data_IF_463863386956
#
_entry.id   IF_463863386956
#
_cell.length_a   1.000
_cell.length_b   1.000
_cell.length_c   1.000
_cell.angle_alpha   90.00
_cell.angle_beta   90.00
_cell.angle_gamma   90.00
#
_symmetry.space_group_name_H-M   'P 1'
#
loop_
_entity.id
_entity.type
_entity.pdbx_description
1 polymer ?
#
# COMPACT_ATOMS: atom_id res chain seq x y z
N UNK A 1 -16.95 -4.00 -11.13
CA UNK A 1 -15.65 -3.96 -10.26
C UNK A 1 -15.50 -3.15 -8.79
N UNK A 2 -15.54 -3.86 -7.76
CA UNK A 2 -15.30 -3.35 -6.55
C UNK A 2 -14.00 -2.09 -6.45
N UNK A 3 -13.16 -2.67 -7.03
CA UNK A 3 -11.85 -2.64 -6.57
C UNK A 3 -11.07 -2.64 -5.00
N UNK A 4 -12.16 -4.19 -4.32
CA UNK A 4 -12.12 -4.39 -2.88
C UNK A 4 -11.74 -5.90 -3.33
N UNK A 5 -10.98 -6.42 -2.36
CA UNK A 5 -10.64 -7.72 -1.87
C UNK A 5 -12.30 -8.49 -2.28
N UNK A 6 -12.33 -9.89 -2.68
CA UNK A 6 -13.31 -10.70 -2.69
C UNK A 6 -14.09 -11.63 -1.55
N UNK A 7 -14.58 -11.34 -0.75
CA UNK A 7 -14.95 -11.95 0.33
C UNK A 7 -15.43 -13.43 -0.09
N UNK A 8 -15.80 -13.90 -1.32
CA UNK A 8 -16.13 -15.25 -1.87
C UNK A 8 -15.15 -15.54 -1.86
N UNK A 9 -14.01 -15.37 -2.35
CA UNK A 9 -12.79 -15.94 -2.69
C UNK A 9 -12.32 -16.67 -1.30
N UNK A 10 -11.96 -15.46 -0.12
CA UNK A 10 -11.64 -15.32 0.86
C UNK A 10 -12.10 -16.39 1.73
N UNK A 11 -13.57 -16.55 1.97
CA UNK A 11 -14.51 -17.60 2.21
C UNK A 11 -14.21 -19.14 1.83
N UNK A 12 -13.95 -18.75 0.55
CA UNK A 12 -13.53 -20.61 -0.47
C UNK A 12 -12.13 -21.62 -0.16
N UNK A 13 -11.26 -20.10 0.12
CA UNK A 13 -9.89 -20.76 1.12
C UNK A 13 -10.05 -20.28 2.33
N UNK A 14 -10.70 -20.25 2.99
CA UNK A 14 -11.07 -20.26 4.35
C UNK A 14 -10.37 -19.33 5.37
N UNK A 15 -9.73 -18.50 3.98
CA UNK A 15 -9.08 -17.06 4.93
C UNK A 15 -9.40 -15.70 5.64
N UNK A 16 -9.07 -15.77 6.89
CA UNK A 16 -9.79 -14.76 7.08
C UNK A 16 -9.43 -12.77 6.80
N UNK A 17 -10.71 -12.51 6.76
CA UNK A 17 -10.74 -10.68 6.47
C UNK A 17 -9.71 -10.21 6.67
N UNK A 18 -9.73 -10.34 7.78
CA UNK A 18 -8.45 -9.24 8.68
C UNK A 18 -7.29 -9.20 8.70
N UNK A 19 -6.95 -10.38 7.96
CA UNK A 19 -5.14 -10.41 7.11
C UNK A 19 -5.12 -9.59 6.27
N UNK A 20 -6.38 -9.16 5.45
CA UNK A 20 -5.69 -8.40 3.91
C UNK A 20 -6.18 -6.62 4.63
N UNK A 21 -5.14 -5.92 3.84
CA UNK A 21 -5.36 -4.55 4.29
C UNK A 21 -6.27 -4.32 3.64
N UNK A 22 -6.67 -2.68 4.07
CA UNK A 22 -7.30 -1.42 2.99
C UNK A 22 -6.37 -1.78 1.68
N UNK A 23 -7.50 -1.53 0.80
CA UNK A 23 -6.81 -1.53 -0.64
C UNK A 23 -6.65 0.23 -0.85
N UNK A 24 -5.40 0.97 -0.49
CA UNK A 24 -5.29 2.44 -1.26
C UNK A 24 -5.55 2.68 -2.53
N UNK A 25 -5.59 3.59 -3.35
CA UNK A 25 -4.81 4.04 -4.82
C UNK A 25 -3.64 4.57 -4.81
N UNK A 26 -2.93 4.04 -6.12
CA UNK A 26 -2.12 5.01 -6.55
C UNK A 26 -1.84 6.39 -6.04
N UNK A 27 -0.91 7.30 -5.82
CA UNK A 27 -0.92 8.87 -5.55
C UNK A 27 -1.30 8.93 -4.31
N UNK A 28 -1.84 8.26 -3.08
CA UNK A 28 -2.07 8.67 -2.28
C UNK A 28 -1.15 9.21 -1.42
N UNK A 29 -1.02 10.15 -0.76
CA UNK A 29 -0.38 10.53 0.49
C UNK A 29 -0.39 9.66 1.85
N UNK A 30 0.89 9.17 2.02
CA UNK A 30 0.35 8.52 3.38
C UNK A 30 1.44 8.78 4.37
N UNK A 31 1.88 10.38 4.30
CA UNK A 31 2.33 11.50 5.16
C UNK A 31 3.84 11.26 5.09
N UNK A 32 4.37 11.63 6.39
CA UNK A 32 6.11 12.21 5.78
C UNK A 32 6.98 10.45 5.92
N UNK A 33 8.02 10.65 5.89
CA UNK A 33 9.42 9.56 6.17
C UNK A 33 9.26 9.54 7.32
N UNK A 34 8.63 8.15 7.85
CA UNK A 34 9.30 8.26 9.67
C UNK A 34 10.48 8.59 10.03
N UNK A 35 10.84 9.08 11.60
CA UNK A 35 11.78 9.53 11.77
C UNK A 35 13.42 9.04 11.54
N UNK A 36 13.43 7.42 12.26
CA UNK A 36 14.08 6.48 12.03
C UNK A 36 14.41 6.33 10.74
N UNK A 37 13.88 6.59 9.66
CA UNK A 37 14.17 6.26 8.27
C UNK A 37 14.85 6.99 7.86
N UNK A 38 14.60 8.70 7.92
CA UNK A 38 14.91 9.87 7.39
C UNK A 38 16.32 10.06 8.38
N UNK A 39 16.49 9.57 9.35
CA UNK A 39 17.85 9.33 10.32
C UNK A 39 18.96 8.00 9.70
N UNK A 40 18.47 7.08 9.33
CA UNK A 40 19.54 6.05 8.39
C UNK A 40 19.58 6.01 7.08
N UNK A 41 18.62 7.27 6.36
CA UNK A 41 19.43 7.36 4.90
C UNK A 41 19.56 8.84 4.55
N UNK A 42 19.36 9.57 5.63
CA UNK A 42 20.03 10.74 5.39
C UNK A 42 19.38 12.01 4.94
N UNK A 43 18.16 11.40 5.09
CA UNK A 43 16.82 12.00 3.94
C UNK A 43 16.39 12.98 4.93
N UNK A 44 15.82 13.92 4.72
CA UNK A 44 14.92 14.94 5.65
C UNK A 44 13.43 14.53 5.64
N UNK A 45 12.66 15.55 5.99
CA UNK A 45 11.42 14.66 6.06
C UNK A 45 10.67 15.33 4.38
N UNK A 46 10.43 14.08 3.94
CA UNK A 46 10.03 13.57 2.87
C UNK A 46 8.41 12.82 2.45
N UNK A 47 7.92 13.35 1.41
CA UNK A 47 6.39 12.91 1.73
C UNK A 47 6.79 11.51 1.04
N UNK A 48 6.25 10.62 1.31
CA UNK A 48 6.02 9.46 1.17
C UNK A 48 4.35 9.00 0.22
N UNK A 49 4.53 8.77 -0.89
CA UNK A 49 3.03 8.23 -1.44
C UNK A 49 3.29 6.57 -1.96
N UNK A 50 1.83 6.38 -2.05
CA UNK A 50 1.65 5.21 -2.28
C UNK A 50 1.54 4.92 -3.89
N UNK A 51 2.69 3.77 -4.30
CA UNK A 51 2.94 3.25 -5.82
C UNK A 51 1.50 2.14 -6.12
N UNK A 52 2.03 2.52 -7.69
CA UNK A 52 1.09 1.44 -8.11
C UNK A 52 1.08 -0.07 -7.77
N UNK A 53 1.79 -0.23 -6.52
CA UNK A 53 2.31 -1.82 -5.95
C UNK A 53 3.29 -2.46 -7.24
N UNK A 54 2.79 -2.86 -8.48
CA UNK A 54 3.79 -3.45 -9.11
C UNK A 54 4.51 -2.32 -10.21
N UNK A 55 5.66 -2.95 -10.83
CA UNK A 55 7.07 -2.62 -11.60
C UNK A 55 6.25 -1.72 -12.70
N UNK A 56 5.38 -2.78 -13.69
CA UNK A 56 4.51 -1.90 -14.52
C UNK A 56 3.47 -0.88 -14.90
N UNK A 57 3.20 -0.84 -13.04
CA UNK A 57 1.80 0.15 -13.18
C UNK A 57 2.94 1.14 -13.14
N UNK A 58 3.53 1.12 -12.46
CA UNK A 58 4.64 2.35 -12.00
C UNK A 58 5.90 2.95 -12.88
N UNK A 59 5.97 2.20 -13.99
CA UNK A 59 6.91 2.29 -15.55
C UNK A 59 6.18 3.33 -16.58
N UNK A 60 4.33 2.81 -16.49
CA UNK A 60 3.54 3.46 -17.37
C UNK A 60 3.49 5.04 -17.43
#
# INVERSE_FOLDING_TARGET
>A
RTRNWSDKLLEAFGWPRAKFPELIPSGTSLGTLKPELAAASGLGEIDVLATCSHDTGAAA
#
